data_IF_778245113830
#
_entry.id   IF_778245113830
#
_cell.length_a   1.000
_cell.length_b   1.000
_cell.length_c   1.000
_cell.angle_alpha   90.00
_cell.angle_beta   90.00
_cell.angle_gamma   90.00
#
_symmetry.space_group_name_H-M   'P 1'
#
loop_
_entity.id
_entity.type
_entity.pdbx_description
1 polymer ?
#
# COMPACT_ATOMS: atom_id res chain seq x y z
N UNK A 1 8.49 -17.80 -21.43
CA UNK A 1 8.12 -17.01 -20.79
C UNK A 1 8.51 -17.57 -19.51
N UNK A 2 9.01 -16.66 -18.77
CA UNK A 2 9.11 -17.32 -16.91
C UNK A 2 8.24 -17.49 -16.11
N UNK A 3 8.82 -18.12 -15.63
CA UNK A 3 7.60 -18.87 -14.43
C UNK A 3 7.37 -17.56 -13.66
N UNK A 4 5.86 -17.30 -13.32
CA UNK A 4 5.79 -15.95 -11.77
C UNK A 4 6.44 -16.42 -10.60
N UNK A 5 7.58 -15.68 -10.43
CA UNK A 5 7.89 -16.33 -8.54
C UNK A 5 7.13 -15.65 -7.66
N UNK A 6 6.77 -16.70 -6.84
CA UNK A 6 6.13 -16.25 -5.69
C UNK A 6 6.77 -15.62 -4.49
N UNK A 7 6.84 -13.89 -4.58
CA UNK A 7 7.73 -13.01 -4.12
C UNK A 7 7.43 -12.07 -4.04
N UNK A 8 7.50 -11.08 -2.91
CA UNK A 8 7.13 -9.87 -3.24
C UNK A 8 8.39 -8.83 -3.14
N UNK A 9 8.06 -8.15 -3.85
CA UNK A 9 9.94 -7.27 -3.77
C UNK A 9 10.08 -5.57 -3.12
N UNK A 10 11.08 -5.42 -2.15
CA UNK A 10 10.76 -3.77 -2.08
C UNK A 10 11.23 -3.32 -2.89
N UNK A 11 11.53 -1.80 -2.88
CA UNK A 11 12.38 -1.12 -4.14
C UNK A 11 13.66 -0.12 -3.37
N UNK A 12 14.11 0.36 -3.63
CA UNK A 12 15.75 1.00 -3.31
C UNK A 12 15.24 2.25 -2.84
N UNK A 13 14.35 2.98 -3.56
CA UNK A 13 14.40 4.16 -3.63
C UNK A 13 13.02 4.58 -4.19
N UNK A 14 12.97 6.57 -4.50
CA UNK A 14 11.21 6.87 -5.14
C UNK A 14 11.39 6.43 -6.70
N UNK A 15 12.48 5.42 -7.19
CA UNK A 15 12.73 5.87 -8.55
C UNK A 15 12.69 4.16 -9.44
N UNK A 16 12.81 3.35 -10.23
CA UNK A 16 13.32 1.56 -10.29
C UNK A 16 14.62 2.57 -10.69
N UNK A 17 15.58 2.06 -10.24
CA UNK A 17 17.08 1.53 -10.93
C UNK A 17 16.75 0.76 -12.12
N UNK A 18 17.83 1.33 -13.59
CA UNK A 18 17.94 0.20 -14.39
C UNK A 18 18.58 -1.03 -13.86
N UNK A 19 19.01 -1.31 -13.00
CA UNK A 19 19.42 -2.73 -12.34
C UNK A 19 18.15 -2.98 -11.81
N UNK A 20 17.33 -2.48 -11.02
CA UNK A 20 15.62 -3.38 -10.73
C UNK A 20 14.96 -3.46 -11.80
N UNK A 21 14.91 -2.76 -12.89
CA UNK A 21 14.08 -3.05 -13.92
C UNK A 21 14.73 -4.28 -14.55
N UNK A 22 15.59 -4.52 -14.94
CA UNK A 22 16.49 -5.42 -15.47
C UNK A 22 16.43 -6.44 -14.85
N UNK A 23 16.27 -6.60 -13.17
CA UNK A 23 16.13 -7.52 -12.47
C UNK A 23 14.81 -8.39 -12.43
N UNK A 24 13.68 -7.05 -12.40
CA UNK A 24 12.10 -7.67 -12.24
C UNK A 24 12.17 -8.33 -13.74
N UNK A 25 12.23 -7.78 -14.32
CA UNK A 25 12.26 -7.98 -15.95
C UNK A 25 12.95 -9.78 -16.40
N UNK A 26 13.60 -10.02 -15.41
CA UNK A 26 14.12 -11.08 -15.85
C UNK A 26 13.53 -12.29 -14.62
N UNK A 27 12.88 -11.65 -13.59
CA UNK A 27 12.59 -12.72 -12.31
C UNK A 27 10.80 -12.99 -12.76
N UNK A 28 10.37 -11.42 -12.76
CA UNK A 28 8.74 -11.85 -12.96
C UNK A 28 8.02 -12.30 -11.72
N UNK A 29 8.07 -11.50 -10.50
CA UNK A 29 6.74 -11.51 -9.29
C UNK A 29 6.41 -11.46 -9.26
N UNK A 30 5.75 -11.79 -8.38
CA UNK A 30 4.11 -11.75 -7.88
C UNK A 30 3.78 -10.47 -7.50
N UNK A 31 4.90 -9.56 -6.99
CA UNK A 31 4.34 -8.05 -6.81
C UNK A 31 5.56 -7.49 -6.19
N UNK A 32 5.25 -5.94 -5.82
CA UNK A 32 5.92 -5.12 -4.66
C UNK A 32 5.66 -4.49 -3.91
N UNK A 33 6.26 -4.12 -2.25
CA UNK A 33 5.69 -3.82 -1.41
C UNK A 33 6.56 -2.24 -1.50
N UNK A 34 5.35 -1.09 -1.12
CA UNK A 34 5.96 0.08 -0.66
C UNK A 34 6.40 0.40 0.41
N UNK A 35 7.56 1.08 0.98
CA UNK A 35 7.82 1.62 2.42
C UNK A 35 7.80 3.46 2.32
N UNK A 36 8.14 3.72 3.76
CA UNK A 36 8.05 5.18 3.69
C UNK A 36 9.35 5.82 2.65
N UNK A 37 10.18 4.80 2.31
CA UNK A 37 11.46 5.68 1.50
C UNK A 37 11.11 5.53 -0.08
N UNK A 38 10.16 5.03 -0.62
CA UNK A 38 9.44 5.08 -1.73
C UNK A 38 8.18 5.64 -2.04
N UNK A 39 8.44 6.87 -0.65
CA UNK A 39 7.06 7.79 -1.00
C UNK A 39 8.08 9.99 -0.93
N UNK A 40 7.83 10.58 -1.76
CA UNK A 40 7.91 11.51 -1.62
C UNK A 40 6.75 12.50 -2.15
N UNK A 41 6.58 12.56 -3.04
CA UNK A 41 4.53 12.95 -3.69
C UNK A 41 3.74 12.09 -4.36
N UNK A 42 2.69 12.25 -4.13
CA UNK A 42 1.58 11.51 -4.51
C UNK A 42 1.77 11.20 -6.24
N UNK A 43 2.29 11.84 -7.02
CA UNK A 43 1.92 12.01 -8.26
C UNK A 43 3.62 11.51 -8.61
N UNK A 44 4.30 11.25 -7.65
CA UNK A 44 5.54 10.41 -7.61
C UNK A 44 5.42 9.38 -7.43
N UNK A 45 4.38 8.26 -6.47
CA UNK A 45 3.91 7.24 -6.00
C UNK A 45 3.59 6.83 -7.13
N UNK A 46 2.46 7.53 -8.11
CA UNK A 46 1.53 6.72 -8.92
C UNK A 46 2.57 6.67 -10.39
N UNK A 47 3.05 7.29 -10.50
CA UNK A 47 4.71 6.78 -11.19
C UNK A 47 5.38 6.12 -11.67
N UNK A 48 5.66 5.72 -9.97
CA UNK A 48 6.54 4.35 -9.81
C UNK A 48 5.34 2.97 -9.73
N UNK A 49 4.22 3.48 -9.25
CA UNK A 49 3.62 2.28 -9.00
C UNK A 49 3.04 1.73 -10.81
N UNK A 50 2.92 3.24 -11.65
CA UNK A 50 2.59 2.80 -13.25
C UNK A 50 3.89 2.59 -13.63
N UNK A 51 4.92 2.55 -13.57
CA UNK A 51 6.43 2.06 -14.04
C UNK A 51 6.46 0.46 -13.45
N UNK A 52 6.26 0.11 -12.39
CA UNK A 52 5.99 -0.92 -11.84
C UNK A 52 5.26 -2.38 -12.58
N UNK A 53 3.77 -1.77 -12.74
CA UNK A 53 2.95 -2.42 -13.44
C UNK A 53 3.29 -2.45 -15.26
N UNK A 54 4.19 -1.63 -15.88
CA UNK A 54 4.58 -1.93 -17.29
C UNK A 54 5.49 -3.13 -17.16
N UNK A 55 5.62 -3.57 -16.44
CA UNK A 55 6.57 -4.83 -16.23
C UNK A 55 5.67 -6.02 -16.40
N UNK A 56 4.56 -5.82 -15.69
CA UNK A 56 3.53 -6.47 -15.41
C UNK A 56 2.92 -7.24 -16.79
N UNK A 57 3.01 -8.87 -16.94
CA UNK A 57 2.24 -9.04 -18.09
C UNK A 57 0.68 -9.49 -17.91
N UNK A 58 0.05 -9.45 -16.88
CA UNK A 58 -1.19 -8.83 -16.42
C UNK A 58 -2.05 -8.61 -15.96
N UNK A 59 -3.02 -7.84 -15.17
CA UNK A 59 -3.84 -7.03 -14.56
C UNK A 59 -3.11 -7.52 -12.71
N UNK A 60 -2.44 -8.72 -12.69
CA UNK A 60 -2.81 -9.26 -11.52
C UNK A 60 -1.39 -9.15 -10.72
N UNK A 61 -0.71 -7.65 -10.94
CA UNK A 61 0.57 -7.61 -10.39
C UNK A 61 -0.04 -6.93 -8.55
N UNK A 62 0.27 -7.34 -7.53
CA UNK A 62 0.28 -6.82 -6.23
C UNK A 62 0.87 -5.49 -5.69
N UNK A 63 0.41 -4.51 -5.71
CA UNK A 63 1.36 -3.62 -5.09
C UNK A 63 0.64 -3.40 -3.35
N UNK A 64 1.73 -3.98 -2.65
CA UNK A 64 1.62 -4.03 -1.45
C UNK A 64 1.64 -2.60 -0.40
N UNK A 65 0.74 -2.25 0.42
CA UNK A 65 1.50 -1.16 1.76
C UNK A 65 1.17 -1.09 3.14
N UNK A 66 1.53 -1.17 4.01
CA UNK A 66 1.61 -1.14 4.91
C UNK A 66 0.92 0.21 5.51
N UNK A 67 -0.46 0.48 5.77
CA UNK A 67 -1.16 1.58 5.81
C UNK A 67 -2.32 1.38 7.16
N UNK A 68 -2.01 0.98 7.94
CA UNK A 68 -3.03 0.73 9.10
C UNK A 68 -3.81 2.00 9.64
N UNK A 69 -2.83 2.77 10.47
CA UNK A 69 -2.71 4.51 11.03
C UNK A 69 -1.83 4.56 11.90
N UNK A 70 -2.05 5.79 12.79
CA UNK A 70 -1.39 5.86 13.80
C UNK A 70 0.46 5.72 13.38
N UNK A 71 0.54 4.73 14.44
CA UNK A 71 2.30 4.05 14.34
C UNK A 71 3.11 3.64 12.63
N UNK A 72 1.86 2.60 12.10
CA UNK A 72 1.87 1.75 11.06
C UNK A 72 1.46 2.86 9.75
N UNK A 73 2.12 3.29 9.01
CA UNK A 73 1.35 4.44 7.95
C UNK A 73 2.43 5.03 7.28
N UNK A 74 2.84 4.50 5.99
CA UNK A 74 3.67 4.69 5.14
C UNK A 74 3.41 6.11 4.39
N UNK A 75 1.96 6.42 4.11
CA UNK A 75 1.52 7.42 3.35
C UNK A 75 1.30 8.39 4.80
N UNK A 76 1.69 9.80 4.99
CA UNK A 76 0.98 10.58 6.07
C UNK A 76 0.83 11.83 5.32
N UNK A 77 0.38 12.84 5.96
CA UNK A 77 0.16 14.22 6.45
C UNK A 77 1.06 15.04 5.76
N UNK A 78 0.97 16.01 4.92
CA UNK A 78 0.13 16.50 4.08
C UNK A 78 -0.20 15.57 3.04
N UNK A 79 0.53 14.66 2.85
CA UNK A 79 0.08 13.96 1.23
C UNK A 79 -1.14 13.18 1.28
N UNK A 80 -1.75 12.63 2.73
CA UNK A 80 -2.96 12.28 2.52
C UNK A 80 -3.17 12.09 4.45
N UNK A 81 -4.98 11.98 4.43
CA UNK A 81 -5.20 12.00 6.15
C UNK A 81 -4.34 11.31 6.81
N UNK A 82 -3.78 11.58 7.83
CA UNK A 82 -3.44 10.62 9.25
C UNK A 82 -5.11 10.11 9.62
N UNK A 83 -4.85 8.37 9.73
CA UNK A 83 -5.57 7.77 10.22
C UNK A 83 -5.48 7.03 11.62
N UNK A 84 -6.45 7.29 12.81
CA UNK A 84 -6.34 6.56 13.89
C UNK A 84 -5.74 5.58 13.91
N UNK A 85 -5.14 4.64 14.82
CA UNK A 85 -4.49 3.14 15.54
C UNK A 85 -5.84 2.80 15.66
N UNK A 86 -5.83 1.38 15.25
CA UNK A 86 -6.94 0.50 15.35
C UNK A 86 -7.73 0.73 16.77
N UNK A 87 -6.82 0.82 17.80
CA UNK A 87 -6.84 0.61 19.36
C UNK A 87 -8.15 2.16 19.52
N UNK A 88 -8.24 2.79 18.86
CA UNK A 88 -9.18 4.08 18.79
C UNK A 88 -10.51 3.73 18.43
N UNK A 89 -10.61 3.00 17.36
CA UNK A 89 -12.04 2.26 17.24
C UNK A 89 -12.32 1.55 18.18
N UNK A 90 -11.77 0.41 18.55
CA UNK A 90 -11.84 -0.44 20.41
C UNK A 90 -12.27 0.20 21.67
N UNK A 91 -11.53 1.30 21.65
CA UNK A 91 -12.06 1.81 22.84
C UNK A 91 -13.69 2.71 22.38
N UNK A 92 -13.31 3.01 21.83
CA UNK A 92 -14.99 3.63 21.20
C UNK A 92 -16.60 2.26 21.21
N UNK A 93 -15.56 1.22 20.55
CA UNK A 93 -16.62 -0.06 20.87
C UNK A 93 -16.86 -0.16 22.35
N UNK A 94 -16.37 -0.59 23.09
CA UNK A 94 -16.65 -0.58 24.57
C UNK A 94 -17.81 0.66 24.98
N UNK A 95 -17.99 1.66 24.66
CA UNK A 95 -19.24 2.20 24.77
C UNK A 95 -19.99 2.77 24.01
N UNK A 96 -19.66 2.61 22.69
CA UNK A 96 -20.93 2.78 21.76
C UNK A 96 -20.22 2.05 20.28
N UNK A 97 -20.74 0.35 20.54
CA UNK A 97 -20.45 -0.26 19.12
C UNK A 97 -20.74 0.07 18.12
N UNK A 98 -22.33 1.04 17.71
CA UNK A 98 -22.50 1.55 16.47
C UNK A 98 -21.95 1.90 15.85
N UNK A 99 -21.28 3.28 16.52
CA UNK A 99 -20.72 4.20 16.05
C UNK A 99 -18.87 3.86 15.91
N UNK A 100 -18.54 2.98 16.29
CA UNK A 100 -17.65 2.51 16.28
C UNK A 100 -16.98 1.50 15.18
N UNK A 101 -18.18 0.20 14.74
CA UNK A 101 -18.09 0.07 13.49
C UNK A 101 -18.36 0.74 12.48
N UNK A 102 -19.16 1.81 12.56
CA UNK A 102 -19.13 3.13 11.26
C UNK A 102 -17.91 3.39 11.33
N UNK A 103 -17.61 4.14 12.29
CA UNK A 103 -15.98 4.75 11.97
C UNK A 103 -14.83 3.91 11.18
N UNK A 104 -14.69 2.52 12.05
CA UNK A 104 -13.86 1.67 10.94
C UNK A 104 -14.08 1.25 9.96
N UNK A 105 -15.52 1.36 9.15
CA UNK A 105 -15.51 1.07 7.93
C UNK A 105 -15.26 2.37 7.03
N UNK A 106 -15.85 3.52 7.91
CA UNK A 106 -15.60 4.77 6.93
C UNK A 106 -13.86 4.29 7.24
N UNK A 107 -13.71 4.92 7.86
CA UNK A 107 -11.95 4.83 7.56
C UNK A 107 -11.25 3.51 6.96
N UNK A 108 -11.73 2.34 6.48
CA UNK A 108 -11.36 1.71 5.62
C UNK A 108 -11.53 1.94 4.40
N UNK A 109 -12.62 2.30 4.00
CA UNK A 109 -13.46 2.70 2.56
C UNK A 109 -12.10 4.08 2.24
N UNK A 110 -12.04 5.18 3.49
CA UNK A 110 -11.77 6.81 2.89
C UNK A 110 -10.07 5.88 2.68
N UNK A 111 -9.25 5.16 3.15
CA UNK A 111 -8.04 4.42 2.94
C UNK A 111 -7.93 3.82 1.71
N UNK A 112 -8.80 2.87 1.33
CA UNK A 112 -8.80 2.04 0.43
C UNK A 112 -9.00 3.07 -1.19
N UNK A 113 -9.73 4.48 -1.09
CA UNK A 113 -9.52 5.04 -1.95
C UNK A 113 -8.55 5.50 -2.09
N UNK A 114 -7.99 6.10 -1.16
CA UNK A 114 -6.79 6.71 -1.61
C UNK A 114 -5.64 5.97 -2.17
N UNK A 115 -5.54 4.69 -1.68
CA UNK A 115 -4.38 3.80 -1.92
C UNK A 115 -5.17 3.23 -3.36
N UNK A 116 -6.01 3.03 -3.86
CA UNK A 116 -6.37 3.06 -5.46
C UNK A 116 -6.25 4.21 -6.46
N UNK A 117 -6.46 5.52 -5.69
CA UNK A 117 -6.02 6.26 -6.38
C UNK A 117 -4.56 6.59 -7.11
N UNK A 118 -3.64 5.65 -6.12
CA UNK A 118 -2.38 5.90 -6.67
C UNK A 118 -1.77 4.41 -7.14
N UNK A 119 -2.97 3.17 -7.49
CA UNK A 119 -2.72 1.70 -8.24
C UNK A 119 -2.26 1.05 -7.00
N UNK A 120 -2.30 1.35 -6.17
CA UNK A 120 -1.84 0.20 -4.68
C UNK A 120 -2.99 -0.35 -4.70
N UNK A 121 -3.15 -1.61 -4.86
CA UNK A 121 -4.35 -3.03 -4.20
C UNK A 121 -4.52 -3.59 -3.24
N UNK A 122 -3.24 -3.78 -2.92
CA UNK A 122 -3.10 -4.69 -1.28
C UNK A 122 -2.25 -3.50 -0.23
N UNK A 123 -3.41 -4.06 1.05
CA UNK A 123 -2.99 -2.98 2.18
C UNK A 123 -3.05 -4.28 3.08
N UNK A 124 -1.35 -4.27 3.97
CA UNK A 124 -1.22 -5.42 5.05
C UNK A 124 -1.90 -5.20 6.50
N UNK A 125 -3.42 -4.96 6.19
CA UNK A 125 -4.24 -4.50 7.40
C UNK A 125 -5.59 -5.14 7.21
N UNK A 126 -6.54 -5.33 8.16
CA UNK A 126 -5.93 -5.18 9.59
C UNK A 126 -5.14 -6.33 10.40
N UNK A 127 -4.51 -5.23 11.10
CA UNK A 127 -4.05 -6.34 12.42
C UNK A 127 -5.42 -7.19 13.41
N UNK A 128 -4.96 -8.37 13.74
CA UNK A 128 -6.13 -8.95 14.29
C UNK A 128 -5.39 -9.38 15.81
N UNK A 129 -4.32 -8.95 16.35
CA UNK A 129 -3.68 -9.44 17.36
C UNK A 129 -4.62 -8.95 18.68
#
# INVERSE_FOLDING_TARGET
MTSRQAAIYGLSGLELTAEEADYINKTNPLGFILFSRNIETLEQVSNLVSHLKSFATDSETLILIDQEGGRVARLRSPLVRDYPPAEIYGNIYETDPENALRAAYLGAVLMAKELLGLGINVDCTPCLD
#
